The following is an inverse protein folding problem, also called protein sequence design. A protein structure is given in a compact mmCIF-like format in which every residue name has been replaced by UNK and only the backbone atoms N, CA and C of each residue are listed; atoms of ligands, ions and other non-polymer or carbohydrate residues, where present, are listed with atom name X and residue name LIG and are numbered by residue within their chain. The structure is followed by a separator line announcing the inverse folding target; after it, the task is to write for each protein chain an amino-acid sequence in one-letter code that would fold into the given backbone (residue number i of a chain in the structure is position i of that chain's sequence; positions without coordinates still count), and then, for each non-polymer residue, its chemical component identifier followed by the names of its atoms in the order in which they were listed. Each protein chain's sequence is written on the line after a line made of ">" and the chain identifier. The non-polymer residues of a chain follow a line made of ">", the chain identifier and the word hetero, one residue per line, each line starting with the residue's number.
data_IF_587865109795
#
_entry.id   IF_587865109795
#
_cell.length_a   1.000
_cell.length_b   1.000
_cell.length_c   1.000
_cell.angle_alpha   90.00
_cell.angle_beta   90.00
_cell.angle_gamma   90.00
#
_symmetry.space_group_name_H-M   'P 1'
#
loop_
_entity.id
_entity.type
_entity.pdbx_description
1 polymer ?
#
# COMPACT_ATOMS: atom_id res chain seq x y z
N UNK A 1 -2.67 5.76 -12.16
CA UNK A 1 -1.34 5.05 -12.50
C UNK A 1 -0.43 5.44 -11.50
N UNK A 2 0.31 4.64 -10.46
CA UNK A 2 0.85 4.48 -9.68
C UNK A 2 2.15 3.90 -9.26
N UNK A 3 3.47 3.94 -8.54
CA UNK A 3 4.26 3.36 -8.38
C UNK A 3 4.15 2.12 -7.10
N UNK A 4 4.31 0.64 -6.99
CA UNK A 4 4.67 0.22 -5.92
C UNK A 4 5.90 0.64 -5.02
N UNK A 5 5.72 0.18 -3.71
CA UNK A 5 6.95 1.06 -2.85
C UNK A 5 6.78 -0.42 -1.94
N UNK A 6 8.26 -0.92 -1.69
CA UNK A 6 8.50 -1.79 -0.83
C UNK A 6 7.72 -1.49 0.83
N UNK A 7 7.30 -2.46 1.91
CA UNK A 7 7.09 -1.92 3.05
C UNK A 7 7.91 -1.27 4.08
N UNK A 8 9.10 -1.89 3.78
CA UNK A 8 10.32 -0.99 3.95
C UNK A 8 11.57 -0.78 3.47
N UNK A 9 11.92 -0.21 3.24
CA UNK A 9 13.45 0.03 2.81
C UNK A 9 14.50 0.75 3.28
N UNK A 10 15.42 0.49 3.11
CA UNK A 10 16.69 1.07 3.56
C UNK A 10 17.87 0.73 2.77
N UNK A 11 18.64 2.16 2.48
CA UNK A 11 20.24 2.11 2.07
C UNK A 11 21.15 1.01 3.67
N UNK A 12 21.59 0.05 3.16
CA UNK A 12 22.37 -0.51 4.42
C UNK A 12 23.76 0.54 4.64
N UNK A 13 23.96 1.29 5.48
CA UNK A 13 25.20 2.21 5.55
C UNK A 13 25.92 1.91 6.89
N UNK A 14 27.62 1.83 6.71
CA UNK A 14 28.00 1.96 7.88
C UNK A 14 27.93 3.08 9.02
N UNK A 15 28.44 2.83 10.62
CA UNK A 15 28.36 3.80 11.69
C UNK A 15 29.97 4.24 11.48
N UNK A 16 30.53 3.97 11.38
CA UNK A 16 31.77 3.95 11.54
C UNK A 16 32.61 3.71 10.43
N UNK A 17 34.22 4.31 10.52
CA UNK A 17 34.69 4.06 9.12
C UNK A 17 35.51 2.57 9.48
N UNK A 18 35.71 2.28 8.27
CA UNK A 18 36.33 0.76 8.52
C UNK A 18 36.65 -0.21 7.30
N UNK A 19 37.82 -0.98 7.50
CA UNK A 19 37.75 -2.43 6.37
C UNK A 19 36.56 -3.11 5.85
N UNK A 20 36.47 -3.26 5.18
CA UNK A 20 35.04 -4.56 5.18
C UNK A 20 36.07 -6.12 5.52
N UNK A 21 35.56 -6.57 6.44
CA UNK A 21 36.14 -8.57 6.78
C UNK A 21 35.15 -9.18 6.02
N UNK A 22 34.04 -9.04 6.02
CA UNK A 22 33.22 -10.27 5.46
C UNK A 22 32.05 -9.74 5.21
N UNK A 23 31.15 -10.28 3.66
CA UNK A 23 29.89 -9.95 3.49
C UNK A 23 28.98 -11.49 3.58
N UNK A 24 28.07 -11.41 4.44
CA UNK A 24 27.61 -12.56 4.92
C UNK A 24 25.94 -12.37 4.39
N UNK A 25 25.70 -12.45 3.19
CA UNK A 25 24.56 -12.59 2.20
C UNK A 25 25.02 -12.56 0.71
N UNK A 26 24.20 -12.86 0.42
CA UNK A 26 23.95 -13.31 -1.22
C UNK A 26 22.89 -11.77 -1.68
N UNK A 27 23.78 -11.81 -3.24
CA UNK A 27 22.69 -10.44 -3.76
C UNK A 27 21.56 -11.41 -3.92
N UNK A 28 19.91 -10.95 -4.27
CA UNK A 28 18.52 -11.30 -4.09
C UNK A 28 18.42 -12.41 -3.38
N UNK A 29 18.63 -12.36 -2.94
CA UNK A 29 18.52 -13.57 -1.33
C UNK A 29 17.88 -12.94 -0.41
N UNK A 30 16.55 -13.78 0.45
CA UNK A 30 16.32 -12.83 1.43
C UNK A 30 16.73 -13.29 2.71
N UNK A 31 16.87 -12.25 3.55
CA UNK A 31 17.71 -11.98 4.88
C UNK A 31 16.87 -11.97 5.89
N UNK A 32 17.14 -12.14 7.37
CA UNK A 32 16.09 -12.21 8.39
C UNK A 32 16.60 -10.96 9.15
N UNK A 33 15.36 -10.32 10.02
CA UNK A 33 15.66 -9.42 10.99
C UNK A 33 17.10 -10.02 11.95
N UNK A 34 17.67 -9.38 12.07
CA UNK A 34 18.92 -9.01 13.35
C UNK A 34 20.20 -10.31 12.23
N UNK A 35 19.96 -10.62 11.16
CA UNK A 35 21.17 -11.70 10.72
C UNK A 35 22.11 -10.84 10.43
N UNK A 36 23.14 -11.22 10.99
CA UNK A 36 24.43 -10.09 10.42
C UNK A 36 24.99 -10.36 8.37
N UNK A 37 24.47 -9.08 8.07
CA UNK A 37 24.92 -8.67 6.47
C UNK A 37 26.26 -8.48 5.89
N UNK A 38 27.10 -7.45 7.19
CA UNK A 38 28.29 -6.67 7.20
C UNK A 38 29.18 -7.03 8.53
N UNK A 39 30.55 -7.38 8.44
CA UNK A 39 31.17 -7.31 9.29
C UNK A 39 32.50 -6.51 9.44
N UNK A 40 32.94 -5.68 9.45
CA UNK A 40 34.33 -4.35 9.49
C UNK A 40 35.28 -5.05 10.27
N UNK A 41 36.31 -4.82 9.82
CA UNK A 41 37.63 -5.18 10.70
C UNK A 41 37.39 -4.41 12.32
N UNK A 42 37.59 -5.57 13.29
CA UNK A 42 37.35 -5.30 14.73
C UNK A 42 38.82 -5.30 15.63
N UNK A 43 39.37 -5.85 14.82
CA UNK A 43 40.35 -5.94 15.28
C UNK A 43 41.19 -4.92 16.94
N UNK A 44 41.10 -3.67 16.34
CA UNK A 44 41.45 -2.41 17.43
C UNK A 44 40.19 -2.36 18.00
N UNK A 45 38.95 -2.00 17.78
CA UNK A 45 37.57 -2.13 18.88
C UNK A 45 37.57 -3.59 19.88
N UNK A 46 38.37 -4.66 19.93
CA UNK A 46 38.18 -5.97 20.21
C UNK A 46 39.37 -5.70 21.92
N UNK A 47 40.50 -4.94 21.10
CA UNK A 47 42.16 -4.97 21.62
C UNK A 47 41.47 -3.86 22.96
N UNK A 48 40.61 -2.25 22.16
CA UNK A 48 40.97 -1.53 22.79
C UNK A 48 39.47 -2.12 24.32
N UNK A 49 38.52 -2.86 23.86
CA UNK A 49 37.60 -3.53 25.09
C UNK A 49 37.97 -3.92 26.04
N UNK A 50 39.09 -5.29 24.93
CA UNK A 50 40.00 -6.02 26.28
C UNK A 50 40.38 -5.25 27.38
N UNK A 51 41.56 -4.13 26.66
CA UNK A 51 41.84 -3.39 27.37
C UNK A 51 41.32 -2.63 28.84
N UNK A 52 40.17 -2.20 28.41
CA UNK A 52 39.44 -1.49 29.59
C UNK A 52 38.55 -2.20 30.26
N UNK A 53 38.17 -3.33 30.29
CA UNK A 53 37.97 -4.82 30.34
C UNK A 53 38.89 -5.19 32.00
N UNK A 54 40.14 -5.04 31.66
CA UNK A 54 41.26 -5.11 32.54
C UNK A 54 41.66 -4.33 33.58
N UNK A 55 40.89 -2.59 32.95
CA UNK A 55 41.41 -1.64 33.98
C UNK A 55 39.81 -1.37 34.76
N UNK A 56 38.80 -1.93 34.37
CA UNK A 56 37.86 -2.39 35.30
C UNK A 56 37.95 -3.70 36.89
N UNK A 57 38.37 -4.83 36.08
CA UNK A 57 38.97 -5.35 37.04
C UNK A 57 39.43 -4.74 37.70
N UNK A 58 40.82 -4.26 37.78
CA UNK A 58 41.52 -3.54 38.73
C UNK A 58 41.22 -2.57 39.32
N UNK A 59 39.87 -1.87 38.80
CA UNK A 59 39.31 -0.72 39.37
C UNK A 59 37.85 -1.59 40.48
N UNK A 60 37.66 -2.45 40.00
CA UNK A 60 36.78 -3.09 40.88
C UNK A 60 37.12 -3.75 42.59
N UNK A 61 38.31 -4.06 41.90
CA UNK A 61 39.53 -4.93 43.15
C UNK A 61 39.62 -3.93 44.00
N UNK A 62 40.00 -2.82 43.90
CA UNK A 62 40.77 -1.34 44.07
C UNK A 62 39.52 -0.51 45.40
N UNK A 63 38.38 -0.29 44.71
CA UNK A 63 37.04 -0.04 45.26
C UNK A 63 36.52 -1.72 46.53
N UNK A 64 36.92 -2.40 45.89
CA UNK A 64 36.59 -3.90 46.95
C UNK A 64 37.10 -3.30 48.79
N UNK A 65 38.31 -3.59 48.19
CA UNK A 65 39.54 -3.13 49.33
C UNK A 65 39.73 -1.88 50.11
N UNK A 66 39.35 -1.01 49.27
CA UNK A 66 38.79 0.44 50.38
C UNK A 66 37.79 0.31 50.54
N UNK A 67 36.76 -0.50 50.50
CA UNK A 67 35.38 -0.37 51.24
C UNK A 67 35.53 -1.39 52.31
N UNK A 68 36.60 -2.38 52.24
CA UNK A 68 36.70 -3.35 53.55
C UNK A 68 38.08 -2.48 54.67
N UNK A 69 38.69 -1.76 53.95
CA UNK A 69 39.61 -0.66 54.67
C UNK A 69 39.00 0.76 55.63
N UNK A 70 38.09 1.39 54.72
CA UNK A 70 37.30 2.07 55.34
C UNK A 70 36.07 1.38 56.50
N UNK A 71 35.44 0.12 56.68
CA UNK A 71 35.16 -0.41 57.18
C UNK A 71 35.93 -0.58 58.50
N UNK A 72 37.03 -0.74 58.23
CA UNK A 72 37.95 -0.84 59.66
C UNK A 72 38.25 0.32 60.02
N UNK A 73 38.42 1.31 59.12
CA UNK A 73 38.97 2.74 59.83
C UNK A 73 40.26 3.00 59.31
N UNK A 74 40.82 2.09 58.49
CA UNK A 74 42.35 2.47 57.98
C UNK A 74 42.27 3.60 56.97
N UNK A 75 41.52 4.01 55.61
CA UNK A 75 41.55 5.06 55.22
C UNK A 75 40.12 5.98 55.39
N UNK A 76 40.09 6.72 54.88
CA UNK A 76 38.98 7.91 54.47
C UNK A 76 37.95 7.45 53.71
N UNK A 77 36.40 8.18 54.48
CA UNK A 77 35.64 8.39 53.40
C UNK A 77 35.70 8.37 52.19
N UNK A 78 36.65 9.77 51.63
CA UNK A 78 37.25 10.51 50.43
C UNK A 78 37.61 9.31 49.71
N UNK A 79 38.79 8.88 49.93
CA UNK A 79 39.52 7.80 49.28
C UNK A 79 38.53 6.88 48.89
N UNK A 80 37.63 6.29 49.47
CA UNK A 80 36.39 5.56 48.96
C UNK A 80 35.42 6.33 47.72
N UNK A 81 35.23 7.31 48.27
CA UNK A 81 34.25 7.84 47.28
C UNK A 81 34.88 8.11 45.54
N UNK A 82 36.27 8.91 46.07
CA UNK A 82 37.58 8.48 44.51
C UNK A 82 37.46 7.09 43.85
N UNK A 83 37.83 6.12 44.64
CA UNK A 83 37.99 4.90 44.35
C UNK A 83 36.38 4.42 43.32
N UNK A 84 35.15 4.93 44.30
CA UNK A 84 33.68 4.62 43.30
C UNK A 84 33.79 5.05 42.17
N UNK A 85 34.55 6.77 42.49
CA UNK A 85 33.82 7.45 41.07
C UNK A 85 34.94 7.20 39.58
N UNK A 86 36.01 6.41 40.34
CA UNK A 86 37.41 5.84 39.15
C UNK A 86 36.39 4.58 38.35
N UNK A 87 36.11 4.17 39.49
CA UNK A 87 34.89 2.75 39.09
C UNK A 87 33.94 3.05 37.96
N UNK A 88 33.01 3.95 38.02
CA UNK A 88 31.90 4.35 37.67
C UNK A 88 32.28 4.77 36.17
N UNK A 89 33.36 5.82 36.33
CA UNK A 89 34.12 6.12 35.04
C UNK A 89 34.54 5.23 33.95
N UNK A 90 35.19 3.90 34.13
CA UNK A 90 35.74 2.61 33.73
C UNK A 90 34.18 2.10 33.19
N UNK A 91 33.18 2.00 34.02
CA UNK A 91 32.07 1.29 33.47
C UNK A 91 31.38 1.85 32.13
N UNK A 92 31.39 3.32 32.84
CA UNK A 92 31.32 3.87 31.43
C UNK A 92 32.09 3.91 29.85
N UNK A 93 32.96 3.98 30.46
CA UNK A 93 34.21 3.63 29.38
C UNK A 93 33.66 1.90 28.28
N UNK A 94 33.89 1.28 29.26
CA UNK A 94 32.86 -0.55 28.71
C UNK A 94 31.80 -0.16 27.90
N UNK A 95 31.33 0.34 28.43
CA UNK A 95 29.98 0.53 27.61
C UNK A 95 30.47 1.41 26.57
N UNK A 96 30.84 2.25 26.07
CA UNK A 96 31.37 3.18 25.12
C UNK A 96 32.37 2.35 24.07
N UNK A 97 33.14 0.98 24.24
CA UNK A 97 34.00 0.48 23.84
C UNK A 97 33.38 -0.38 23.59
N UNK A 98 32.23 -1.10 23.91
CA UNK A 98 31.32 -2.16 23.77
C UNK A 98 30.37 -1.73 22.12
N UNK A 99 29.87 -0.69 22.82
CA UNK A 99 29.23 0.44 21.56
C UNK A 99 29.99 0.14 20.10
N UNK A 100 31.47 0.91 19.99
CA UNK A 100 32.17 0.87 19.22
C UNK A 100 32.22 -0.56 18.39
N UNK A 101 32.59 -1.55 19.22
CA UNK A 101 32.75 -2.92 18.81
C UNK A 101 31.41 -3.07 18.45
N UNK A 102 30.34 -3.02 19.01
CA UNK A 102 28.86 -3.52 18.24
C UNK A 102 28.76 -2.98 16.89
N UNK A 103 29.01 -1.49 16.31
CA UNK A 103 29.02 -1.15 15.44
C UNK A 103 29.77 -1.50 13.96
N UNK A 104 31.07 -2.22 14.02
CA UNK A 104 31.62 -3.51 13.51
C UNK A 104 30.98 -4.72 12.57
N UNK A 105 29.71 -4.74 13.25
CA UNK A 105 28.80 -6.06 12.95
C UNK A 105 27.18 -5.21 12.32
N UNK A 106 27.15 -5.10 10.91
CA UNK A 106 25.79 -4.24 10.72
C UNK A 106 24.76 -5.60 10.25
N UNK A 107 24.11 -5.62 10.85
CA UNK A 107 22.43 -6.26 10.91
C UNK A 107 21.41 -5.66 10.39
N UNK A 108 20.36 -6.92 9.31
CA UNK A 108 19.90 -6.52 8.81
C UNK A 108 18.16 -5.82 10.00
N UNK A 109 17.90 -4.88 9.50
CA UNK A 109 16.88 -4.14 10.33
C UNK A 109 15.59 -4.82 10.80
N UNK A 110 14.96 -5.50 9.45
CA UNK A 110 14.06 -5.95 8.99
C UNK A 110 14.00 -7.45 8.73
N UNK A 111 12.92 -8.26 8.33
CA UNK A 111 13.11 -9.31 6.90
C UNK A 111 13.05 -9.15 5.68
N UNK A 112 13.63 -9.07 4.75
CA UNK A 112 13.91 -7.93 3.49
C UNK A 112 14.98 -9.16 2.78
N UNK A 113 14.67 -8.60 1.31
CA UNK A 113 15.55 -9.16 0.50
C UNK A 113 16.66 -8.14 -0.07
N UNK A 114 18.11 -8.80 0.25
CA UNK A 114 19.07 -8.29 -0.47
C UNK A 114 19.15 -7.89 -1.81
N UNK A 115 19.57 -6.46 -2.30
CA UNK A 115 20.02 -5.82 -3.29
C UNK A 115 21.14 -5.95 -3.73
N UNK A 116 22.05 -5.45 -4.69
CA UNK A 116 23.02 -5.88 -5.21
C UNK A 116 23.89 -5.20 -4.52
N UNK A 117 25.41 -5.56 -4.41
CA UNK A 117 25.82 -5.04 -3.55
C UNK A 117 26.70 -4.26 -4.12
N UNK A 118 27.40 -2.78 -3.55
CA UNK A 118 28.00 -1.82 -3.60
C UNK A 118 29.52 -1.93 -3.38
N UNK A 119 29.66 -2.95 -2.45
CA UNK A 119 30.93 -2.85 -2.18
C UNK A 119 31.77 -4.10 -1.95
N UNK A 120 33.21 -4.88 -2.11
CA UNK A 120 33.71 -6.19 -2.10
C UNK A 120 33.95 -6.27 -0.75
N UNK A 121 34.40 -7.65 0.25
CA UNK A 121 35.38 -7.49 0.89
C UNK A 121 36.84 -7.19 0.61
N UNK A 122 37.68 -6.42 1.50
CA UNK A 122 38.74 -5.77 2.03
C UNK A 122 38.66 -4.23 1.56
N UNK A 123 37.62 -4.29 0.85
CA UNK A 123 37.22 -2.77 0.79
C UNK A 123 37.49 -1.81 1.71
N UNK A 124 37.72 -0.30 1.84
CA UNK A 124 37.82 0.39 3.07
C UNK A 124 36.13 1.51 2.72
N UNK A 125 35.38 1.30 3.55
CA UNK A 125 34.14 2.38 3.80
C UNK A 125 34.08 3.03 5.24
N UNK A 126 33.59 4.26 4.72
CA UNK A 126 33.51 5.04 5.67
C UNK A 126 32.20 5.61 6.02
N UNK A 127 31.75 6.30 6.81
CA UNK A 127 30.17 6.30 7.70
C UNK A 127 29.61 6.73 6.50
N UNK A 128 28.64 6.37 6.31
CA UNK A 128 27.73 6.54 5.87
C UNK A 128 27.51 6.31 3.77
N UNK A 129 28.81 5.33 4.11
CA UNK A 129 28.38 5.05 2.45
C UNK A 129 27.78 3.81 1.87
N UNK A 130 27.35 3.75 0.49
CA UNK A 130 25.99 2.77 0.28
C UNK A 130 26.27 1.14 0.52
N UNK A 131 26.14 0.57 1.24
CA UNK A 131 26.74 -0.94 0.63
C UNK A 131 25.69 -1.79 0.33
N UNK A 132 24.76 -2.11 0.52
CA UNK A 132 23.52 -2.57 -0.06
C UNK A 132 22.29 -2.01 0.21
N UNK A 133 21.14 -1.98 -0.34
CA UNK A 133 19.44 -1.87 -0.39
C UNK A 133 19.08 -3.13 -0.39
N UNK A 134 18.54 -2.75 1.22
CA UNK A 134 17.38 -4.30 1.50
C UNK A 134 15.76 -3.42 1.62
N UNK A 135 14.94 -4.34 0.67
CA UNK A 135 13.86 -4.02 0.35
C UNK A 135 12.85 -5.28 1.07
N UNK A 136 11.92 -5.07 1.71
CA UNK A 136 10.79 -5.69 2.58
C UNK A 136 9.85 -6.52 1.36
N UNK A 137 9.86 -7.58 0.84
CA UNK A 137 8.55 -7.75 -0.39
C UNK A 137 7.94 -8.64 0.04
N UNK A 138 7.41 -8.70 1.56
CA UNK A 138 6.32 -9.59 1.81
C UNK A 138 4.76 -8.78 1.57
N UNK A 139 4.74 -7.71 1.76
CA UNK A 139 3.78 -6.67 1.15
C UNK A 139 4.33 -5.29 0.95
N UNK A 140 3.49 -5.15 0.07
CA UNK A 140 4.18 -3.56 -0.60
C UNK A 140 2.88 -2.32 -0.43
N UNK A 141 3.51 -1.24 -0.38
CA UNK A 141 2.59 -0.19 -0.41
C UNK A 141 2.21 0.66 -1.81
N UNK A 142 0.92 0.71 -2.16
CA UNK A 142 0.61 1.73 -3.35
C UNK A 142 0.35 2.96 -2.71
N UNK A 143 0.48 3.98 -3.31
CA UNK A 143 0.34 5.53 -2.94
C UNK A 143 -0.60 5.63 -4.14
N UNK A 144 -1.78 6.34 -3.69
CA UNK A 144 -2.54 6.74 -4.67
C UNK A 144 -3.15 7.87 -4.86
N UNK A 145 -2.78 8.58 -5.61
CA UNK A 145 -3.66 10.24 -5.48
C UNK A 145 -5.24 10.13 -5.81
N UNK A 146 -5.62 10.76 -4.96
CA UNK A 146 -7.48 10.59 -5.14
C UNK A 146 -7.70 12.30 -5.31
N UNK A 147 -8.75 12.29 -6.51
CA UNK A 147 -8.98 13.59 -6.48
C UNK A 147 -9.94 14.17 -4.91
N UNK A 148 -9.99 15.11 -4.16
CA UNK A 148 -10.85 15.69 -3.39
C UNK A 148 -12.17 15.31 -3.26
N UNK A 149 -13.10 15.64 -4.56
CA UNK A 149 -14.42 15.12 -4.79
C UNK A 149 -14.97 13.44 -4.61
N UNK A 150 -13.91 13.03 -4.28
CA UNK A 150 -13.93 11.09 -3.34
C UNK A 150 -13.55 10.98 -2.68
N UNK A 151 -12.97 11.59 -1.67
CA UNK A 151 -12.60 11.20 -0.29
C UNK A 151 -14.02 11.08 0.69
N UNK A 152 -14.96 11.63 0.43
CA UNK A 152 -16.36 11.21 0.91
C UNK A 152 -16.80 9.74 0.75
N UNK A 153 -16.07 9.18 -0.24
CA UNK A 153 -16.36 7.58 -0.62
C UNK A 153 -14.80 7.20 0.03
N UNK A 154 -14.45 7.22 0.23
CA UNK A 154 -12.87 6.80 0.40
C UNK A 154 -13.01 6.59 1.62
N UNK A 155 -12.45 5.21 2.26
CA UNK A 155 -12.31 5.07 3.53
C UNK A 155 -11.65 3.68 3.94
N UNK A 156 -11.05 3.67 5.10
CA UNK A 156 -9.79 2.83 5.55
C UNK A 156 -10.52 1.44 5.49
N UNK A 157 -10.25 0.47 4.49
CA UNK A 157 -10.50 -0.92 4.95
C UNK A 157 -11.18 -1.22 3.24
N UNK A 158 -11.31 -0.10 2.54
CA UNK A 158 -11.91 -0.13 1.45
C UNK A 158 -10.87 -0.81 0.52
N UNK A 159 -11.83 -2.33 -0.20
CA UNK A 159 -11.08 -2.74 -1.14
C UNK A 159 -10.51 -1.97 -2.90
N UNK A 160 -9.20 -2.70 -2.84
CA UNK A 160 -8.93 -1.89 -4.45
C UNK A 160 -8.29 -3.22 -4.77
N UNK A 161 -8.50 -3.27 -6.13
CA UNK A 161 -7.88 -3.91 -7.10
C UNK A 161 -7.08 -3.72 -8.14
N UNK A 162 -5.80 -4.00 -8.31
CA UNK A 162 -4.40 -3.34 -9.29
C UNK A 162 -4.25 -4.47 -10.21
N UNK A 163 -3.90 -3.93 -11.43
CA UNK A 163 -3.15 -5.09 -12.52
C UNK A 163 -1.83 -3.99 -12.95
N UNK A 164 -0.76 -5.00 -13.00
CA UNK A 164 0.72 -4.40 -13.05
C UNK A 164 1.00 -4.80 -14.79
N UNK A 165 1.26 -4.24 -15.43
CA UNK A 165 1.65 -4.48 -16.67
C UNK A 165 2.88 -5.42 -17.09
N UNK A 166 3.66 -5.67 -16.06
CA UNK A 166 5.25 -6.50 -16.26
C UNK A 166 4.35 -7.59 -15.50
N UNK A 167 3.18 -8.20 -15.32
CA UNK A 167 2.54 -9.44 -15.07
C UNK A 167 0.99 -9.50 -15.35
N UNK A 168 1.10 -9.42 -16.93
CA UNK A 168 0.11 -9.66 -17.60
C UNK A 168 -0.80 -10.38 -17.51
N UNK A 169 -2.45 -10.33 -17.18
CA UNK A 169 -3.33 -11.14 -16.87
C UNK A 169 -3.60 -11.57 -15.54
N UNK A 170 -2.72 -11.16 -14.52
CA UNK A 170 -3.33 -11.10 -12.90
C UNK A 170 -3.65 -9.80 -12.62
N UNK A 171 -4.86 -9.82 -11.30
CA UNK A 171 -5.15 -8.77 -10.56
C UNK A 171 -4.35 -9.64 -9.28
N UNK A 172 -4.33 -8.03 -8.47
CA UNK A 172 -3.81 -8.76 -7.08
C UNK A 172 -4.72 -7.43 -6.44
N UNK A 173 -5.10 -7.84 -5.00
CA UNK A 173 -5.97 -6.89 -4.14
C UNK A 173 -5.28 -6.56 -3.05
N UNK A 174 -6.00 -5.38 -2.50
CA UNK A 174 -5.40 -4.91 -1.56
C UNK A 174 -6.23 -4.21 -0.78
N UNK A 175 -6.11 -3.55 0.19
CA UNK A 175 -6.87 -2.47 0.70
C UNK A 175 -6.21 -1.42 1.43
N UNK A 176 -7.28 -0.03 1.28
CA UNK A 176 -6.46 1.23 1.71
C UNK A 176 -6.66 0.91 3.78
N UNK A 177 -5.25 1.64 4.15
CA UNK A 177 -4.70 1.35 5.36
C UNK A 177 -4.72 2.59 6.02
N UNK A 178 -4.38 3.58 5.03
CA UNK A 178 -4.22 5.07 5.08
C UNK A 178 -4.35 6.29 4.18
N UNK A 179 -5.19 7.22 4.69
CA UNK A 179 -5.27 8.60 3.98
C UNK A 179 -4.59 9.23 4.63
N UNK A 180 -4.47 10.08 3.41
CA UNK A 180 -3.13 11.45 4.00
C UNK A 180 -4.38 12.96 4.89
N UNK A 181 -3.92 13.39 5.74
CA UNK A 181 -5.20 14.29 6.11
C UNK A 181 -5.68 15.46 5.85
N UNK A 182 -4.03 15.64 4.56
CA UNK A 182 -4.22 17.31 3.95
C UNK A 182 -4.77 16.66 2.65
N UNK A 183 -4.98 17.52 2.25
CA UNK A 183 -5.21 17.67 0.69
C UNK A 183 -3.97 18.55 -0.18
N UNK A 184 -3.33 18.02 -1.29
CA UNK A 184 -2.42 19.12 -2.01
C UNK A 184 -2.93 20.32 -2.57
N UNK A 185 -2.43 21.28 -2.23
CA UNK A 185 -3.36 22.51 -2.84
C UNK A 185 -3.13 22.83 -4.36
N UNK A 186 -2.18 22.19 -4.48
CA UNK A 186 -1.90 22.45 -6.01
C UNK A 186 -2.54 21.59 -7.06
N UNK A 187 -2.49 20.29 -7.14
CA UNK A 187 -3.10 18.94 -7.65
C UNK A 187 -4.37 18.61 -6.95
N UNK A 188 -5.20 19.47 -5.81
CA UNK A 188 -6.30 19.05 -5.04
C UNK A 188 -6.62 17.42 -5.22
N UNK A 189 -5.48 17.03 -4.86
CA UNK A 189 -5.40 15.80 -4.37
C UNK A 189 -4.88 15.12 -2.92
N UNK A 190 -5.83 14.08 -2.37
CA UNK A 190 -5.16 13.48 -1.57
C UNK A 190 -4.28 11.94 -2.01
N UNK A 191 -3.76 12.24 -1.16
CA UNK A 191 -2.85 10.46 -1.01
C UNK A 191 -3.68 9.37 -0.36
N UNK A 192 -3.75 8.73 -0.70
CA UNK A 192 -4.26 6.85 -0.27
C UNK A 192 -3.64 6.38 -0.39
N UNK A 193 -3.34 5.05 0.98
CA UNK A 193 -2.14 4.74 1.19
C UNK A 193 -2.92 2.82 0.94
N UNK A 194 -2.58 2.23 -0.35
CA UNK A 194 -2.83 0.87 0.24
C UNK A 194 -1.92 -0.33 0.18
N UNK A 195 -1.74 -1.18 1.36
CA UNK A 195 -1.68 -2.41 1.12
C UNK A 195 -1.67 -3.59 0.26
N UNK A 196 -0.61 -3.95 -0.36
CA UNK A 196 -1.40 -5.25 -1.48
C UNK A 196 -0.28 -5.85 -0.63
N UNK A 197 -0.87 -7.29 -1.14
CA UNK A 197 -0.48 -8.51 -0.69
C UNK A 197 0.27 -9.08 -1.70
N UNK A 198 1.87 -9.57 -1.31
CA UNK A 198 2.77 -10.24 -2.51
C UNK A 198 3.30 -11.66 -1.97
N UNK A 199 2.40 -12.34 -1.91
CA UNK A 199 3.02 -13.53 -1.32
C UNK A 199 3.89 -14.79 -2.34
N UNK A 200 3.48 -14.42 -3.31
CA UNK A 200 4.15 -14.96 -4.45
C UNK A 200 5.58 -14.56 -4.73
N UNK A 201 5.84 -12.98 -4.12
CA UNK A 201 7.04 -12.18 -4.72
C UNK A 201 7.01 -11.75 -6.29
N UNK A 202 5.93 -11.70 -6.63
CA UNK A 202 5.82 -11.18 -7.94
C UNK A 202 6.13 -9.67 -8.22
N UNK A 203 5.62 -8.85 -7.51
CA UNK A 203 5.53 -7.54 -7.12
C UNK A 203 6.93 -7.69 -7.01
N UNK A 204 7.22 -6.52 -7.29
CA UNK A 204 8.17 -5.81 -7.29
C UNK A 204 8.17 -3.82 -6.92
N UNK A 205 9.24 -3.55 -5.84
CA UNK A 205 9.46 -2.16 -5.83
C UNK A 205 9.78 -1.36 -7.17
N UNK A 206 8.64 -0.15 -7.66
CA UNK A 206 9.24 0.26 -8.76
C UNK A 206 8.35 0.27 -10.06
N UNK A 207 7.40 -0.90 -9.78
CA UNK A 207 6.68 -1.76 -10.64
C UNK A 207 5.13 -0.58 -11.09
N UNK A 208 4.98 0.14 -11.63
CA UNK A 208 3.79 0.71 -12.13
C UNK A 208 2.72 0.02 -12.15
N UNK A 209 1.33 0.34 -11.11
CA UNK A 209 0.27 -0.59 -11.15
C UNK A 209 -0.99 0.36 -11.23
N UNK A 210 -1.79 0.01 -12.01
CA UNK A 210 -3.13 0.35 -12.01
C UNK A 210 -4.17 0.05 -11.27
N UNK A 211 -4.51 1.36 -10.39
CA UNK A 211 -5.74 0.76 -9.28
C UNK A 211 -7.09 1.33 -9.66
N UNK A 212 -7.90 0.52 -9.07
CA UNK A 212 -8.93 0.16 -9.33
C UNK A 212 -10.05 0.10 -8.13
N UNK A 213 -11.03 1.39 -7.89
CA UNK A 213 -11.65 0.72 -6.33
C UNK A 213 -12.89 1.11 -6.56
N UNK A 214 -13.93 0.04 -6.50
CA UNK A 214 -15.31 0.51 -6.29
C UNK A 214 -16.00 1.30 -5.30
N UNK A 215 -16.27 2.65 -5.54
CA UNK A 215 -16.61 3.82 -5.02
C UNK A 215 -17.80 3.94 -4.21
N UNK A 216 -18.97 3.09 -5.81
CA UNK A 216 -20.02 3.09 -5.19
C UNK A 216 -20.78 1.50 -4.46
N UNK A 217 -21.44 2.05 -3.88
CA UNK A 217 -22.62 0.85 -3.04
C UNK A 217 -23.56 0.67 -4.70
N UNK A 218 -24.13 -0.55 -4.34
CA UNK A 218 -24.79 -1.00 -5.15
C UNK A 218 -26.14 -0.44 -5.65
N UNK A 219 -25.96 0.53 -6.42
CA UNK A 219 -27.12 1.39 -6.41
C UNK A 219 -27.92 0.59 -7.42
N UNK A 220 -29.20 0.13 -7.19
CA UNK A 220 -29.92 -0.20 -8.14
C UNK A 220 -30.66 0.66 -8.65
N UNK A 221 -30.24 1.12 -10.26
CA UNK A 221 -30.21 2.02 -11.48
C UNK A 221 -31.19 0.90 -12.81
N UNK A 222 -32.07 1.88 -13.25
CA UNK A 222 -32.74 1.44 -14.53
C UNK A 222 -31.61 1.81 -15.79
N UNK A 223 -31.65 0.35 -16.22
CA UNK A 223 -30.75 0.67 -17.33
C UNK A 223 -31.53 0.22 -18.75
N UNK A 224 -31.81 1.34 -19.26
CA UNK A 224 -32.30 0.96 -20.62
C UNK A 224 -31.35 0.81 -22.00
N UNK A 225 -31.76 0.00 -22.89
CA UNK A 225 -31.26 0.12 -24.28
C UNK A 225 -31.00 1.35 -25.15
N UNK A 226 -30.06 2.40 -25.10
CA UNK A 226 -29.77 3.50 -25.87
C UNK A 226 -31.13 4.32 -26.81
N UNK A 227 -31.15 3.10 -27.61
CA UNK A 227 -32.23 3.17 -28.93
C UNK A 227 -33.49 3.54 -28.41
N UNK A 228 -33.85 3.07 -27.03
CA UNK A 228 -35.22 3.35 -26.45
C UNK A 228 -35.44 5.17 -26.28
N UNK A 229 -34.41 5.75 -26.47
CA UNK A 229 -34.14 7.28 -25.71
C UNK A 229 -34.57 8.10 -27.28
N UNK A 230 -35.74 9.01 -26.71
CA UNK A 230 -36.40 9.57 -27.58
C UNK A 230 -36.00 10.97 -27.49
N UNK A 231 -34.88 11.78 -28.24
CA UNK A 231 -34.50 13.52 -28.03
C UNK A 231 -35.54 14.15 -28.65
N UNK A 232 -35.77 15.40 -27.73
CA UNK A 232 -36.60 16.35 -28.30
C UNK A 232 -35.62 17.43 -27.75
N UNK A 233 -35.94 18.92 -28.31
CA UNK A 233 -35.39 20.22 -27.91
C UNK A 233 -35.93 20.57 -26.34
N UNK A 234 -36.78 20.08 -25.72
CA UNK A 234 -36.44 20.40 -24.47
C UNK A 234 -36.15 19.34 -23.45
N UNK A 235 -35.91 17.92 -24.05
CA UNK A 235 -34.98 17.26 -23.12
C UNK A 235 -34.97 15.58 -23.87
N UNK A 236 -34.71 14.62 -22.76
CA UNK A 236 -34.89 13.22 -23.47
C UNK A 236 -36.29 12.81 -22.90
N UNK A 237 -36.50 11.62 -23.39
CA UNK A 237 -37.72 11.11 -23.65
C UNK A 237 -37.93 9.25 -23.31
N UNK A 238 -39.13 8.57 -23.46
CA UNK A 238 -39.02 7.15 -23.59
C UNK A 238 -40.53 7.09 -23.71
N UNK A 239 -41.09 6.23 -24.45
CA UNK A 239 -42.63 5.31 -24.79
C UNK A 239 -42.78 4.44 -23.99
N UNK A 240 -44.05 4.54 -22.85
CA UNK A 240 -44.02 3.70 -22.18
C UNK A 240 -45.76 2.95 -22.57
N UNK A 241 -45.36 1.60 -22.25
CA UNK A 241 -47.10 0.44 -22.79
C UNK A 241 -47.67 1.23 -21.47
N UNK A 242 -48.76 1.78 -21.68
CA UNK A 242 -49.54 2.24 -20.31
C UNK A 242 -51.08 2.27 -20.59
N UNK A 243 -51.92 0.96 -19.99
CA UNK A 243 -52.96 0.56 -20.54
C UNK A 243 -53.53 0.32 -22.05
N UNK A 244 -52.41 -0.25 -22.72
CA UNK A 244 -52.31 -0.59 -24.29
C UNK A 244 -52.10 0.56 -25.18
N UNK A 245 -51.89 2.08 -24.44
CA UNK A 245 -51.75 2.84 -25.39
C UNK A 245 -50.08 3.46 -25.06
N UNK A 246 -49.58 4.29 -26.00
CA UNK A 246 -48.24 5.01 -25.81
C UNK A 246 -48.36 5.70 -25.00
N UNK A 247 -47.19 6.15 -23.91
CA UNK A 247 -47.54 7.13 -22.97
C UNK A 247 -46.10 7.84 -23.32
N UNK A 248 -45.73 9.22 -23.77
CA UNK A 248 -44.20 9.44 -24.04
C UNK A 248 -44.52 10.25 -22.42
N UNK A 249 -43.28 9.95 -21.52
CA UNK A 249 -42.54 10.33 -20.51
C UNK A 249 -41.40 10.83 -20.33
N UNK A 250 -40.93 11.98 -19.90
CA UNK A 250 -39.66 12.64 -19.78
C UNK A 250 -39.04 12.04 -19.02
N UNK A 251 -37.84 11.52 -19.27
CA UNK A 251 -36.60 11.05 -18.44
C UNK A 251 -35.39 11.88 -17.84
N UNK A 252 -34.97 11.62 -17.15
CA UNK A 252 -33.19 12.25 -16.31
C UNK A 252 -32.12 10.99 -17.10
N UNK A 253 -31.54 11.49 -18.00
CA UNK A 253 -30.44 10.48 -18.41
C UNK A 253 -29.26 10.41 -17.33
N UNK A 254 -28.43 9.51 -16.87
CA UNK A 254 -27.50 9.16 -16.04
C UNK A 254 -26.40 8.88 -16.77
N UNK A 255 -25.10 8.13 -16.26
CA UNK A 255 -24.14 7.73 -17.00
C UNK A 255 -24.70 7.21 -18.04
N UNK A 256 -23.81 6.69 -18.90
CA UNK A 256 -23.77 6.22 -20.43
C UNK A 256 -22.79 4.65 -20.19
N UNK A 257 -23.19 3.66 -20.90
CA UNK A 257 -22.77 2.56 -21.12
C UNK A 257 -22.52 1.90 -22.56
N UNK A 258 -21.86 1.00 -23.13
CA UNK A 258 -22.26 0.63 -24.20
C UNK A 258 -23.26 0.37 -24.97
N UNK A 259 -24.29 0.91 -25.41
CA UNK A 259 -25.41 0.44 -25.60
C UNK A 259 -26.65 0.47 -24.78
N UNK A 260 -26.38 0.84 -23.44
CA UNK A 260 -27.34 1.12 -21.99
C UNK A 260 -27.20 2.61 -21.92
N UNK A 261 -28.06 3.16 -21.63
CA UNK A 261 -28.24 4.34 -20.38
C UNK A 261 -28.56 4.37 -19.00
N UNK A 262 -27.98 4.76 -18.04
CA UNK A 262 -28.62 4.45 -16.90
C UNK A 262 -29.74 6.13 -16.78
N UNK A 263 -31.10 5.27 -16.48
CA UNK A 263 -32.48 6.39 -15.96
C UNK A 263 -32.22 7.27 -14.42
N UNK A 264 -32.28 7.98 -14.19
CA UNK A 264 -32.08 8.85 -13.13
C UNK A 264 -33.07 9.34 -12.51
N UNK A 265 -34.57 9.56 -13.46
CA UNK A 265 -35.65 9.65 -12.65
C UNK A 265 -36.80 9.19 -14.26
N UNK A 266 -38.42 9.48 -13.83
CA UNK A 266 -39.40 9.08 -15.08
C UNK A 266 -39.28 7.71 -15.65
N UNK A 267 -38.73 6.58 -15.03
CA UNK A 267 -39.06 5.40 -15.29
C UNK A 267 -39.16 4.60 -13.68
N UNK A 268 -39.73 3.91 -13.48
CA UNK A 268 -39.77 3.03 -12.07
C UNK A 268 -40.07 1.68 -12.73
N UNK A 269 -39.12 0.40 -12.27
CA UNK A 269 -39.38 -1.05 -12.12
C UNK A 269 -40.83 -1.83 -12.01
N UNK A 270 -40.44 -2.12 -13.34
CA UNK A 270 -42.09 -2.77 -13.88
C UNK A 270 -42.93 -1.67 -14.92
N UNK A 271 -42.42 -0.73 -15.29
CA UNK A 271 -42.78 0.04 -16.26
C UNK A 271 -42.06 -0.71 -17.23
N UNK A 272 -43.30 -0.93 -18.60
CA UNK A 272 -43.21 -1.51 -19.94
C UNK A 272 -42.73 -0.30 -20.67
N UNK A 273 -41.32 -0.46 -21.31
CA UNK A 273 -41.15 0.77 -21.88
C UNK A 273 -40.49 0.13 -23.79
N UNK A 274 -41.60 0.98 -24.55
CA UNK A 274 -41.43 0.25 -25.96
C UNK A 274 -39.79 0.49 -26.19
N UNK A 275 -39.82 -1.06 -26.87
CA UNK A 275 -38.02 -0.88 -27.08
C UNK A 275 -37.96 -0.65 -29.15
N UNK A 276 -38.86 -1.01 -29.94
CA UNK A 276 -39.35 -0.57 -31.15
C UNK A 276 -40.48 0.15 -31.69
N UNK A 277 -40.09 0.98 -32.93
CA UNK A 277 -40.91 1.57 -33.32
C UNK A 277 -41.42 2.60 -32.79
N UNK A 278 -40.77 3.33 -32.07
CA UNK A 278 -40.78 4.77 -31.56
C UNK A 278 -40.83 5.98 -32.28
N UNK A 279 -40.24 5.89 -33.50
CA UNK A 279 -40.11 6.90 -34.78
C UNK A 279 -41.66 7.08 -35.17
N UNK A 280 -42.56 6.23 -35.08
CA UNK A 280 -43.29 6.21 -35.89
C UNK A 280 -44.78 6.70 -34.43
N UNK A 281 -44.49 6.41 -33.18
CA UNK A 281 -45.53 6.72 -32.11
C UNK A 281 -45.62 8.07 -31.86
N UNK A 282 -46.80 7.79 -31.67
CA UNK A 282 -47.63 9.05 -30.86
C UNK A 282 -48.10 9.09 -30.03
N UNK A 283 -48.06 10.44 -29.09
CA UNK A 283 -48.98 10.13 -27.49
C UNK A 283 -50.45 9.28 -27.99
N UNK A 284 -50.92 8.34 -27.45
CA UNK A 284 -51.98 7.76 -27.03
C UNK A 284 -52.82 6.75 -28.08
N UNK A 285 -51.32 6.69 -29.14
CA UNK A 285 -51.90 5.18 -30.03
C UNK A 285 -51.54 4.34 -29.64
N UNK A 286 -52.49 3.14 -29.85
CA UNK A 286 -52.73 1.95 -29.60
C UNK A 286 -51.14 0.90 -29.67
N UNK A 287 -51.08 0.56 -28.74
CA UNK A 287 -49.40 -0.11 -28.93
C UNK A 287 -50.63 -1.96 -27.77
N UNK A 288 -49.37 -2.71 -28.90
CA UNK A 288 -49.68 -4.35 -28.74
C UNK A 288 -48.42 -4.65 -28.30
N UNK A 289 -48.37 -5.69 -27.06
CA UNK A 289 -47.11 -6.75 -27.07
C UNK A 289 -46.85 -7.60 -28.50
N UNK A 290 -45.56 -8.10 -28.76
CA UNK A 290 -45.25 -8.76 -29.83
C UNK A 290 -46.17 -10.47 -29.47
N UNK A 291 -46.54 -10.66 -28.84
CA UNK A 291 -46.96 -12.21 -28.23
C UNK A 291 -48.80 -11.35 -28.61
N UNK A 292 -49.12 -10.19 -27.77
CA UNK A 292 -50.74 -10.38 -28.93
C UNK A 292 -51.03 -9.89 -30.43
N UNK A 293 -49.75 -9.18 -31.04
CA UNK A 293 -49.91 -9.03 -32.16
C UNK A 293 -49.84 -10.59 -32.61
N UNK A 294 -49.32 -11.57 -32.24
CA UNK A 294 -49.28 -12.52 -32.95
C UNK A 294 -50.13 -13.36 -32.41
N UNK A 295 -51.11 -13.27 -32.01
CA UNK A 295 -52.14 -13.51 -31.18
C UNK A 295 -53.42 -13.15 -32.04
N UNK A 296 -53.27 -11.78 -32.50
CA UNK A 296 -54.45 -11.39 -33.23
C UNK A 296 -54.34 -11.88 -34.91
N UNK A 297 -52.68 -11.94 -35.51
CA UNK A 297 -52.32 -11.98 -36.63
C UNK A 297 -53.17 -13.78 -36.83
N UNK A 298 -52.23 -14.88 -35.91
CA UNK A 298 -53.10 -16.25 -36.43
C UNK A 298 -54.81 -16.04 -36.35
N UNK A 299 -55.15 -15.33 -35.45
CA UNK A 299 -57.00 -15.18 -35.26
C UNK A 299 -57.43 -14.85 -36.95
N UNK A 300 -56.44 -13.91 -37.44
CA UNK A 300 -56.67 -13.06 -38.28
C UNK A 300 -56.31 -13.88 -39.50
N UNK A 301 -55.82 -15.13 -39.38
CA UNK A 301 -55.26 -16.19 -40.54
C UNK A 301 -56.24 -17.27 -40.52
N UNK A 302 -57.01 -17.33 -39.44
CA UNK A 302 -58.04 -18.65 -39.06
C UNK A 302 -59.21 -18.41 -39.27
N UNK A 303 -60.06 -16.77 -40.06
CA UNK A 303 -61.37 -16.59 -39.71
C UNK A 303 -61.58 -15.90 -41.38
N UNK A 304 -60.57 -16.16 -42.50
CA UNK A 304 -60.72 -16.03 -43.69
C UNK A 304 -61.74 -17.90 -44.63
N UNK A 305 -63.26 -17.33 -44.80
CA UNK A 305 -63.33 -18.11 -45.11
C UNK A 305 -62.66 -18.76 -46.76
N UNK A 306 -63.54 -20.09 -46.86
CA UNK A 306 -62.54 -20.35 -48.41
C UNK A 306 -63.97 -19.93 -49.32
#
# INVERSE_FOLDING_TARGET
>A
VSALIAEDSVMLRPEIDGRIDKLLFKEGQPVKKGAVLVVLDSAEARARLAGTQADLRLAESRYKRNEELVAKNFISKQALDESRAGLDILRARLQQDQAALDKTVIRAPFDAVAGLRLVSPGAYVSKGDDIVRLDALGDLKLEVPVPEIYLPLVHIGLPITLTVDAVPGKTFSGKVYAIDPAVDPVSRNVRVRARIANPAGMLKPGMFARASANLGGKTRTILLPEQVIVPKPDGSYVFLAVDGKAELRKVALGKRDPGRVEILSGVKVGDMVILDGQIKLRPGVPVVTLEQAAQMMKKMQAGKPR
#
